data_IF_739716967586
#
_entry.id   IF_739716967586
#
_cell.length_a   1.000
_cell.length_b   1.000
_cell.length_c   1.000
_cell.angle_alpha   90.00
_cell.angle_beta   90.00
_cell.angle_gamma   90.00
#
_symmetry.space_group_name_H-M   'P 1'
#
loop_
_entity.id
_entity.type
_entity.pdbx_description
1 polymer ?
#
# COMPACT_ATOMS: atom_id res chain seq x y z
N UNK A 1 -16.42 5.78 14.52
CA UNK A 1 -15.79 6.82 13.53
C UNK A 1 -15.98 8.11 13.80
N UNK A 2 -15.35 9.02 13.12
CA UNK A 2 -15.65 10.60 13.59
C UNK A 2 -16.95 10.92 12.84
N UNK A 3 -17.39 12.06 12.95
CA UNK A 3 -18.67 12.69 12.41
C UNK A 3 -18.67 12.46 11.10
N UNK A 4 -17.35 13.01 10.55
CA UNK A 4 -17.31 13.33 9.50
C UNK A 4 -17.30 11.99 8.33
N UNK A 5 -16.58 10.98 9.43
CA UNK A 5 -16.33 9.81 8.95
C UNK A 5 -18.14 8.87 8.75
N UNK A 6 -18.83 8.96 9.54
CA UNK A 6 -20.20 8.61 9.63
C UNK A 6 -20.96 8.85 8.08
N UNK A 7 -20.93 10.76 7.90
CA UNK A 7 -21.40 11.01 7.06
C UNK A 7 -20.90 10.71 5.36
N UNK A 8 -19.43 10.39 5.17
CA UNK A 8 -19.10 9.68 4.26
C UNK A 8 -19.79 8.10 4.24
N UNK A 9 -19.45 7.35 5.38
CA UNK A 9 -20.04 6.27 4.99
C UNK A 9 -21.42 5.63 4.60
N UNK A 10 -22.09 6.56 5.37
CA UNK A 10 -23.80 6.84 4.79
C UNK A 10 -23.93 6.93 3.27
N UNK A 11 -23.05 8.31 2.84
CA UNK A 11 -23.49 8.32 1.26
C UNK A 11 -23.18 7.27 0.43
N UNK A 12 -21.98 6.59 1.11
CA UNK A 12 -21.84 5.37 0.21
C UNK A 12 -22.86 4.64 0.56
N UNK A 13 -23.51 4.25 1.29
CA UNK A 13 -24.51 3.14 1.87
C UNK A 13 -26.18 3.63 0.61
N UNK A 14 -25.94 4.98 0.31
CA UNK A 14 -26.96 5.76 -0.77
C UNK A 14 -26.32 5.39 -2.04
N UNK A 15 -25.38 4.37 -2.16
CA UNK A 15 -24.83 4.26 -3.43
C UNK A 15 -24.10 5.54 -4.39
N UNK A 16 -23.94 6.41 -3.58
CA UNK A 16 -23.28 7.69 -4.39
C UNK A 16 -21.90 7.73 -4.64
N UNK A 17 -21.33 8.17 -5.24
CA UNK A 17 -19.72 8.43 -5.92
C UNK A 17 -19.59 9.34 -4.98
N UNK A 18 -18.37 8.88 -4.16
CA UNK A 18 -17.47 9.77 -3.04
C UNK A 18 -16.38 9.53 -3.15
N UNK A 19 -15.54 10.86 -3.33
CA UNK A 19 -14.18 11.26 -3.08
C UNK A 19 -13.87 11.41 -1.79
N UNK A 20 -12.92 10.86 -0.67
CA UNK A 20 -11.97 11.79 0.21
C UNK A 20 -10.94 11.86 0.63
N UNK A 21 -10.07 12.97 0.90
CA UNK A 21 -9.08 13.42 1.42
C UNK A 21 -8.50 13.37 2.46
N UNK A 22 -7.66 14.03 2.90
CA UNK A 22 -7.22 14.48 3.92
C UNK A 22 -5.43 14.70 4.12
N UNK A 23 -5.23 14.74 5.15
CA UNK A 23 -3.23 14.69 5.34
C UNK A 23 -3.31 13.28 5.79
N UNK A 24 -2.02 12.82 5.91
CA UNK A 24 -1.25 11.92 5.99
C UNK A 24 -2.41 11.44 7.51
N UNK A 25 -2.27 10.26 7.87
CA UNK A 25 -2.92 9.79 9.36
C UNK A 25 -3.92 10.53 9.69
N UNK A 26 -5.02 10.97 8.27
CA UNK A 26 -6.66 10.97 9.18
C UNK A 26 -7.96 9.81 8.93
N UNK A 27 -6.95 8.59 8.89
CA UNK A 27 -8.30 7.90 8.89
C UNK A 27 -8.80 6.69 8.02
N UNK A 28 -7.64 7.69 6.55
CA UNK A 28 -8.79 7.36 5.51
C UNK A 28 -9.12 5.52 5.03
N UNK A 29 -7.66 4.66 4.82
CA UNK A 29 -7.60 3.69 4.34
C UNK A 29 -8.83 3.21 5.97
N UNK A 30 -8.66 3.42 7.12
CA UNK A 30 -9.41 2.74 8.19
C UNK A 30 -10.94 2.94 7.50
N UNK A 31 -11.47 4.46 7.47
CA UNK A 31 -12.66 4.25 6.83
C UNK A 31 -13.05 3.59 5.68
N UNK A 32 -11.97 3.40 5.06
CA UNK A 32 -12.20 2.91 3.53
C UNK A 32 -12.95 1.19 3.89
N UNK A 33 -11.85 0.55 5.01
CA UNK A 33 -12.12 -0.77 5.54
C UNK A 33 -13.20 -1.02 5.78
N UNK A 34 -13.98 0.18 6.91
CA UNK A 34 -15.28 -0.02 7.09
C UNK A 34 -16.81 -0.19 6.47
N UNK A 35 -16.25 0.94 4.97
CA UNK A 35 -16.71 1.11 4.15
C UNK A 35 -17.27 -0.54 2.95
N UNK A 36 -16.29 -0.78 3.33
CA UNK A 36 -15.31 -2.61 2.63
C UNK A 36 -16.66 -3.34 2.98
N UNK A 37 -16.22 -3.44 4.77
CA UNK A 37 -17.10 -4.14 5.62
C UNK A 37 -18.22 -4.59 5.28
N UNK A 38 -18.83 -2.75 5.37
CA UNK A 38 -20.35 -2.97 5.18
C UNK A 38 -21.14 -3.34 3.94
N UNK A 39 -20.15 -2.86 2.79
CA UNK A 39 -20.53 -3.06 1.29
C UNK A 39 -20.31 -4.86 1.07
N UNK A 40 -19.73 -5.32 1.57
CA UNK A 40 -19.60 -6.72 1.28
C UNK A 40 -20.58 -7.54 2.22
N UNK A 41 -20.59 -6.93 3.40
CA UNK A 41 -21.76 -7.83 4.28
C UNK A 41 -23.53 -7.35 3.61
N UNK A 42 -23.29 -7.21 3.05
CA UNK A 42 -25.32 -6.07 2.45
C UNK A 42 -25.12 -7.24 0.56
N UNK A 43 -23.92 -7.67 0.41
CA UNK A 43 -23.54 -8.49 -0.95
C UNK A 43 -23.31 -9.72 -0.47
N UNK A 44 -23.18 -10.52 0.62
CA UNK A 44 -23.07 -11.79 1.08
C UNK A 44 -22.81 -12.91 0.16
N UNK A 45 -24.31 -12.96 -0.51
CA UNK A 45 -24.67 -13.64 -1.62
C UNK A 45 -23.57 -14.09 -2.85
N UNK A 46 -22.59 -12.46 -3.33
CA UNK A 46 -21.46 -12.17 -4.32
C UNK A 46 -20.64 -11.45 -3.94
N UNK A 47 -19.99 -11.03 -2.87
CA UNK A 47 -18.92 -10.42 -2.15
C UNK A 47 -17.79 -10.38 -3.70
N UNK A 48 -17.70 -10.41 -4.74
CA UNK A 48 -17.08 -9.86 -5.97
C UNK A 48 -17.77 -9.04 -6.79
N UNK A 49 -18.88 -8.62 -6.34
CA UNK A 49 -19.35 -7.19 -6.41
C UNK A 49 -18.60 -5.80 -6.40
N UNK A 50 -18.24 -5.80 -4.81
CA UNK A 50 -17.46 -5.19 -4.72
C UNK A 50 -16.08 -4.72 -5.20
N UNK A 51 -15.58 -4.81 -5.80
CA UNK A 51 -14.46 -4.51 -6.57
C UNK A 51 -13.04 -3.83 -5.48
N UNK A 52 -12.22 -4.02 -5.02
CA UNK A 52 -11.49 -3.15 -3.99
C UNK A 52 -10.13 -3.21 -4.75
N UNK A 53 -9.39 -2.02 -4.86
CA UNK A 53 -8.50 -1.58 -5.50
C UNK A 53 -7.46 -0.85 -4.83
N UNK A 54 -6.55 -0.42 -5.24
CA UNK A 54 -5.73 0.42 -4.82
C UNK A 54 -4.36 0.93 -6.12
N UNK A 55 -3.71 1.94 -6.41
CA UNK A 55 -3.00 2.49 -6.87
C UNK A 55 -1.36 1.48 -7.27
N UNK A 56 -1.35 1.34 -5.65
CA UNK A 56 0.18 0.37 -5.73
C UNK A 56 -0.68 -1.20 -4.82
N UNK A 57 0.53 -2.11 -5.14
CA UNK A 57 0.10 -3.66 -4.65
C UNK A 57 0.22 -3.32 -2.76
N UNK A 58 0.95 -2.68 -2.05
CA UNK A 58 1.03 -2.44 -0.92
C UNK A 58 -0.38 -1.89 0.18
N UNK A 59 -0.98 -0.97 -0.75
CA UNK A 59 -1.79 0.23 -0.51
C UNK A 59 -2.90 -1.44 -0.91
N UNK A 60 -3.35 -1.85 -1.75
CA UNK A 60 -4.36 -3.05 -2.44
C UNK A 60 -4.46 -4.08 -0.91
N UNK A 61 -2.99 -4.36 -1.04
CA UNK A 61 -3.11 -5.78 0.40
C UNK A 61 -3.32 -4.81 1.00
N UNK A 62 -3.42 -3.72 1.60
CA UNK A 62 -3.24 -2.98 3.34
C UNK A 62 -5.12 -2.57 3.34
N UNK A 63 -5.83 -2.78 2.39
CA UNK A 63 -7.36 -2.76 2.23
C UNK A 63 -7.84 -4.28 1.73
N UNK A 64 -7.01 -4.86 1.45
CA UNK A 64 -7.63 -6.55 1.68
C UNK A 64 -7.90 -6.82 -0.05
N UNK A 65 -7.64 -5.85 -1.17
CA UNK A 65 -8.02 -5.63 -2.29
C UNK A 65 -6.47 -5.96 -3.48
N UNK A 66 -6.65 -5.50 -4.80
CA UNK A 66 -5.62 -5.77 -5.74
C UNK A 66 -5.28 -4.47 -6.32
N UNK A 67 -4.32 -4.66 -6.81
CA UNK A 67 -4.12 -3.10 -8.00
C UNK A 67 -4.84 -3.04 -9.18
N UNK A 68 -5.03 -1.46 -8.76
CA UNK A 68 -6.34 -0.85 -10.50
C UNK A 68 -5.99 -1.98 -11.47
N UNK A 69 -5.19 -1.63 -12.16
CA UNK A 69 -4.33 -2.88 -13.06
C UNK A 69 -4.52 -4.36 -13.70
N UNK A 70 -4.47 -4.50 -12.51
CA UNK A 70 -5.02 -6.22 -12.36
C UNK A 70 -6.42 -6.28 -12.25
N UNK A 71 -7.10 -5.72 -11.42
CA UNK A 71 -8.51 -5.57 -11.53
C UNK A 71 -8.90 -5.35 -12.95
N UNK A 72 -8.76 -4.48 -13.74
CA UNK A 72 -8.50 -4.41 -14.97
C UNK A 72 -8.63 -4.64 -16.07
N UNK A 73 -7.15 -6.18 -15.70
CA UNK A 73 -7.05 -6.61 -16.94
C UNK A 73 -6.35 -6.12 -17.70
N UNK A 74 -5.17 -5.00 -17.47
CA UNK A 74 -5.02 -3.83 -18.83
C UNK A 74 -3.31 -4.33 -18.74
N UNK A 75 -2.74 -4.72 -17.99
CA UNK A 75 -1.31 -5.06 -17.90
C UNK A 75 -0.87 -3.40 -17.70
N UNK A 76 0.29 -2.67 -17.99
CA UNK A 76 0.41 -1.82 -17.62
C UNK A 76 0.02 -0.84 -17.90
N UNK A 77 -1.31 -0.73 -18.79
CA UNK A 77 -2.31 0.26 -19.16
C UNK A 77 -2.01 1.22 -20.20
N UNK A 78 -0.98 1.15 -20.77
CA UNK A 78 -0.50 2.26 -21.67
C UNK A 78 -1.14 2.31 -23.41
N UNK A 79 -1.37 0.86 -23.39
CA UNK A 79 -2.15 0.83 -24.87
C UNK A 79 -3.06 1.72 -25.00
N UNK A 80 -3.77 2.20 -25.82
CA UNK A 80 -5.22 2.84 -26.26
C UNK A 80 -6.26 1.73 -25.82
N UNK A 81 -7.53 2.74 -25.10
CA UNK A 81 -8.42 2.22 -24.72
C UNK A 81 -8.99 0.78 -25.75
N UNK A 82 -9.37 1.34 -26.83
CA UNK A 82 -10.00 0.03 -27.62
C UNK A 82 -8.88 -1.25 -28.23
N UNK A 83 -7.11 -0.74 -27.68
CA UNK A 83 -6.77 -2.14 -27.70
C UNK A 83 -6.99 -3.03 -26.42
N UNK A 84 -6.92 -2.23 -25.25
CA UNK A 84 -7.63 -2.51 -23.70
C UNK A 84 -8.60 -3.00 -24.16
N UNK A 85 -9.86 -2.96 -24.51
CA UNK A 85 -10.76 -3.92 -24.53
C UNK A 85 -10.58 -4.95 -25.44
N UNK A 86 -9.75 -4.73 -26.53
CA UNK A 86 -9.94 -5.68 -27.22
C UNK A 86 -9.17 -7.62 -26.46
N UNK A 87 -8.26 -6.74 -25.73
CA UNK A 87 -7.74 -7.32 -24.66
C UNK A 87 -7.94 -8.17 -23.81
N UNK A 88 -9.17 -7.57 -23.34
CA UNK A 88 -10.14 -7.84 -21.92
C UNK A 88 -11.33 -9.17 -22.81
N UNK A 89 -11.37 -8.80 -23.63
CA UNK A 89 -12.61 -9.02 -24.57
C UNK A 89 -12.22 -10.96 -24.42
N UNK A 90 -10.91 -11.12 -24.46
CA UNK A 90 -10.11 -12.16 -25.06
C UNK A 90 -10.19 -12.82 -23.55
N UNK A 91 -10.25 -12.33 -22.53
CA UNK A 91 -10.15 -12.97 -21.01
C UNK A 91 -10.93 -12.65 -20.56
N UNK A 92 -11.79 -14.15 -20.25
CA UNK A 92 -13.26 -14.64 -19.86
C UNK A 92 -13.82 -14.15 -18.23
N UNK A 93 -12.26 -14.06 -17.88
CA UNK A 93 -12.13 -13.99 -16.03
C UNK A 93 -12.87 -12.43 -16.07
N UNK A 94 -11.33 -11.75 -16.62
CA UNK A 94 -12.21 -9.84 -16.52
C UNK A 94 -12.93 -9.70 -17.28
N UNK A 95 -13.70 -10.04 -18.23
CA UNK A 95 -14.79 -9.84 -18.53
C UNK A 95 -15.84 -9.89 -17.63
N UNK A 96 -16.12 -11.02 -17.10
CA UNK A 96 -16.98 -11.26 -15.85
C UNK A 96 -16.53 -10.52 -14.53
N UNK A 97 -15.71 -10.00 -14.19
CA UNK A 97 -15.11 -9.48 -13.06
C UNK A 97 -16.18 -7.41 -13.54
N UNK A 98 -15.47 -7.17 -14.87
CA UNK A 98 -16.37 -6.09 -15.25
C UNK A 98 -17.96 -6.18 -15.26
N UNK A 99 -18.61 -7.16 -15.84
CA UNK A 99 -19.61 -7.41 -15.92
C UNK A 99 -20.12 -7.62 -14.34
N UNK A 100 -19.97 -8.19 -13.41
CA UNK A 100 -20.51 -8.02 -12.09
C UNK A 100 -20.18 -7.14 -10.90
N UNK A 101 -18.85 -6.39 -10.93
CA UNK A 101 -18.55 -5.21 -10.20
C UNK A 101 -19.55 -4.09 -10.60
N UNK A 102 -20.44 -3.47 -9.42
CA UNK A 102 -20.93 -2.41 -8.76
C UNK A 102 -20.63 -1.78 -8.26
N UNK A 103 -19.67 -1.96 -7.53
CA UNK A 103 -18.83 -0.32 -6.34
C UNK A 103 -17.98 -0.74 -6.85
N UNK A 104 -16.97 -0.01 -7.60
CA UNK A 104 -15.34 -0.01 -7.79
C UNK A 104 -14.84 0.89 -6.59
N UNK A 105 -13.63 0.66 -5.77
CA UNK A 105 -13.23 1.37 -4.68
C UNK A 105 -11.49 1.42 -5.00
N UNK A 106 -11.15 2.63 -4.71
CA UNK A 106 -9.86 3.00 -5.67
C UNK A 106 -9.03 3.87 -4.57
N UNK A 107 -8.35 2.82 -3.40
CA UNK A 107 -7.08 3.80 -2.98
C UNK A 107 -5.94 3.87 -3.22
N UNK A 108 -5.39 5.05 -2.38
CA UNK A 108 -3.78 5.71 -2.99
C UNK A 108 -4.28 6.64 -4.60
N UNK A 109 -5.25 7.18 -5.06
CA UNK A 109 -5.45 7.61 -6.10
C UNK A 109 -4.84 8.75 -6.50
N UNK A 110 -4.13 9.12 -5.93
CA UNK A 110 -2.63 10.36 -6.31
C UNK A 110 -1.22 9.53 -7.35
N UNK A 111 -1.54 8.83 -7.23
CA UNK A 111 -0.57 7.61 -7.85
C UNK A 111 -1.06 7.68 -9.17
N UNK A 112 -2.54 7.59 -9.42
CA UNK A 112 -3.20 6.85 -11.04
C UNK A 112 -3.01 8.52 -11.59
N UNK A 113 -2.71 7.99 -13.18
CA UNK A 113 -2.80 8.88 -14.12
C UNK A 113 -4.22 9.56 -14.54
N UNK A 114 -4.61 10.35 -14.96
CA UNK A 114 -5.49 11.18 -15.19
C UNK A 114 -6.53 10.15 -16.68
N UNK A 115 -5.03 10.05 -17.62
CA UNK A 115 -5.60 9.56 -18.94
C UNK A 115 -6.06 7.85 -18.51
N UNK A 116 -5.01 7.17 -17.30
CA UNK A 116 -5.81 5.90 -17.55
C UNK A 116 -7.18 6.08 -16.46
N UNK A 117 -7.43 6.89 -15.56
CA UNK A 117 -8.76 7.04 -15.13
C UNK A 117 -9.74 7.08 -16.56
N UNK A 118 -9.40 7.73 -17.47
CA UNK A 118 -10.41 7.64 -17.74
C UNK A 118 -10.40 6.55 -19.25
N UNK A 119 -9.33 5.88 -19.24
CA UNK A 119 -9.47 4.60 -20.33
C UNK A 119 -10.36 3.84 -19.59
N UNK A 120 -10.20 3.54 -18.13
CA UNK A 120 -11.01 2.60 -17.05
C UNK A 120 -12.00 3.42 -17.16
N UNK A 121 -13.00 4.20 -17.16
CA UNK A 121 -14.31 5.16 -17.76
C UNK A 121 -14.87 4.14 -19.00
N UNK A 122 -13.82 4.28 -19.99
CA UNK A 122 -14.21 3.61 -21.50
C UNK A 122 -14.47 2.37 -20.97
N UNK A 123 -13.60 1.82 -20.68
CA UNK A 123 -13.46 -0.18 -20.51
C UNK A 123 -14.63 -0.19 -19.48
N UNK A 124 -15.03 0.55 -18.58
CA UNK A 124 -16.32 0.57 -17.59
C UNK A 124 -17.57 0.82 -18.73
N UNK A 125 -17.94 1.37 -19.42
CA UNK A 125 -18.77 1.85 -20.20
C UNK A 125 -18.97 0.83 -21.39
N UNK A 126 -17.78 0.29 -21.89
CA UNK A 126 -17.86 -0.69 -22.80
C UNK A 126 -18.36 -2.36 -21.87
N UNK A 127 -18.50 -2.56 -21.20
CA UNK A 127 -18.68 -4.07 -20.57
C UNK A 127 -20.08 -3.97 -19.01
N UNK A 128 -20.23 -2.85 -19.78
CA UNK A 128 -21.68 -2.07 -18.89
C UNK A 128 -22.73 -1.79 -19.79
N UNK A 129 -22.33 -1.86 -21.03
CA UNK A 129 -23.11 -1.32 -22.24
C UNK A 129 -23.79 0.29 -21.53
N UNK A 130 -23.15 1.02 -21.38
CA UNK A 130 -23.86 2.39 -20.59
C UNK A 130 -23.07 3.42 -21.02
N UNK A 131 -23.47 4.51 -21.34
CA UNK A 131 -22.75 6.06 -21.77
C UNK A 131 -22.55 6.72 -20.53
N UNK A 132 -22.74 6.06 -19.21
CA UNK A 132 -22.57 6.81 -17.86
C UNK A 132 -20.67 6.30 -17.54
N UNK A 133 -20.30 7.76 -17.17
CA UNK A 133 -18.83 7.41 -16.87
C UNK A 133 -19.06 6.12 -15.74
N UNK A 134 -17.74 5.17 -15.95
CA UNK A 134 -17.58 4.33 -15.02
C UNK A 134 -18.81 3.20 -15.91
N UNK A 135 -19.57 3.00 -16.50
CA UNK A 135 -20.73 2.68 -16.82
C UNK A 135 -21.70 2.35 -15.92
N UNK A 136 -21.91 3.55 -14.98
CA UNK A 136 -22.87 3.39 -14.18
C UNK A 136 -22.56 2.17 -12.55
N UNK A 137 -21.35 2.58 -12.58
CA UNK A 137 -20.72 1.71 -11.40
C UNK A 137 -20.60 2.89 -10.16
N UNK A 138 -20.86 2.45 -9.24
CA UNK A 138 -20.70 3.43 -7.56
C UNK A 138 -19.51 3.28 -7.69
N UNK A 139 -18.64 4.59 -7.53
CA UNK A 139 -16.96 5.02 -7.37
C UNK A 139 -17.11 5.42 -6.18
N UNK A 140 -15.70 4.92 -5.42
CA UNK A 140 -15.68 5.23 -3.99
C UNK A 140 -14.23 5.37 -4.17
N UNK A 141 -13.48 6.56 -3.93
CA UNK A 141 -11.85 7.01 -4.17
C UNK A 141 -11.45 7.69 -2.50
N UNK A 142 -10.16 7.11 -2.53
CA UNK A 142 -9.81 8.05 -1.38
C UNK A 142 -7.74 7.94 -1.86
N UNK A 143 -7.26 9.24 -1.06
CA UNK A 143 -5.84 9.71 -1.44
C UNK A 143 -5.56 10.88 -1.16
N UNK A 144 -4.30 11.31 -1.20
CA UNK A 144 -3.95 12.52 -0.96
C UNK A 144 -3.05 13.42 -2.17
N UNK A 145 -4.07 13.82 -3.01
CA UNK A 145 -2.92 14.54 -4.00
C UNK A 145 -1.84 14.99 -4.20
N UNK A 146 -1.24 15.74 -2.30
CA UNK A 146 -0.22 16.14 -2.09
C UNK A 146 1.04 15.44 -1.59
N UNK A 147 0.22 14.19 -1.68
CA UNK A 147 1.55 13.02 -1.80
C UNK A 147 2.32 12.63 -2.67
N UNK A 148 2.56 11.27 -3.47
CA UNK A 148 3.68 11.56 -4.23
C UNK A 148 2.91 11.19 -5.55
N UNK A 149 2.67 11.92 -6.57
CA UNK A 149 2.04 11.81 -8.19
C UNK A 149 2.15 10.81 -8.96
N UNK A 150 1.16 10.57 -9.86
CA UNK A 150 1.57 9.61 -10.65
C UNK A 150 3.30 9.27 -11.14
N UNK A 151 3.66 8.10 -11.25
CA UNK A 151 4.68 7.98 -11.88
C UNK A 151 5.08 8.32 -13.16
N UNK A 152 5.41 9.30 -13.29
CA UNK A 152 5.87 10.02 -14.99
C UNK A 152 7.28 10.42 -14.86
N UNK A 153 7.46 9.99 -16.55
CA UNK A 153 9.22 10.56 -16.75
C UNK A 153 9.08 11.98 -17.10
N UNK A 154 8.57 12.22 -16.70
CA UNK A 154 8.31 14.15 -16.87
C UNK A 154 6.83 14.48 -15.60
N UNK A 155 8.06 15.12 -14.16
CA UNK A 155 7.48 15.61 -13.00
C UNK A 155 6.57 16.52 -13.06
N UNK A 156 6.61 17.29 -14.19
CA UNK A 156 5.95 18.91 -14.40
C UNK A 156 5.25 18.55 -15.09
N UNK A 157 4.95 17.92 -15.80
CA UNK A 157 3.32 17.40 -16.72
C UNK A 157 2.59 15.99 -15.67
N UNK A 158 2.75 15.86 -15.10
CA UNK A 158 1.88 15.07 -14.05
C UNK A 158 0.68 15.10 -14.13
N UNK A 159 -0.41 14.11 -14.88
CA UNK A 159 -1.56 14.67 -15.33
C UNK A 159 -2.66 13.32 -14.16
N UNK A 160 -2.47 14.20 -13.36
CA UNK A 160 -3.69 13.62 -12.28
C UNK A 160 -4.75 13.27 -12.09
N UNK A 161 -5.43 12.29 -11.47
CA UNK A 161 -6.62 11.61 -11.69
C UNK A 161 -7.82 12.78 -11.78
N UNK A 162 -7.66 13.59 -10.92
CA UNK A 162 -8.41 14.92 -10.64
C UNK A 162 -8.68 15.93 -12.13
N UNK A 163 -7.48 15.38 -13.15
CA UNK A 163 -7.50 16.12 -14.29
C UNK A 163 -8.21 15.17 -15.44
N UNK A 164 -8.78 14.18 -15.00
CA UNK A 164 -9.11 13.53 -16.41
C UNK A 164 -10.33 13.66 -16.20
N UNK A 165 -10.81 13.66 -17.93
CA UNK A 165 -12.42 14.27 -18.59
C UNK A 165 -13.27 13.47 -17.82
N UNK A 166 -13.47 12.10 -17.44
CA UNK A 166 -14.66 11.91 -16.46
C UNK A 166 -14.33 11.66 -14.98
N UNK A 167 -13.66 12.40 -14.61
CA UNK A 167 -13.25 12.81 -13.24
C UNK A 167 -15.06 13.83 -12.34
N UNK A 168 -15.57 14.94 -13.17
CA UNK A 168 -16.31 15.81 -12.81
C UNK A 168 -17.54 15.20 -12.77
N UNK A 169 -17.85 14.22 -14.25
CA UNK A 169 -18.89 13.15 -14.35
C UNK A 169 -19.05 12.40 -13.09
N UNK A 170 -17.87 11.71 -12.88
CA UNK A 170 -17.90 10.70 -11.72
C UNK A 170 -18.15 10.98 -10.23
N UNK A 171 -17.48 12.05 -9.97
CA UNK A 171 -17.02 12.45 -8.57
C UNK A 171 -18.06 13.53 -8.15
N UNK A 172 -19.15 13.58 -7.36
CA UNK A 172 -19.82 14.15 -7.51
C UNK A 172 -19.53 15.08 -5.67
N UNK A 173 -19.44 13.91 -4.93
CA UNK A 173 -19.34 14.41 -3.58
C UNK A 173 -18.09 14.16 -3.05
N UNK A 174 -17.10 15.60 -2.55
CA UNK A 174 -15.79 15.37 -2.15
C UNK A 174 -15.88 15.91 -1.00
N UNK A 175 -14.33 15.01 0.46
CA UNK A 175 -14.63 15.44 1.53
C UNK A 175 -13.21 15.53 1.56
N UNK A 176 -13.09 16.59 2.80
CA UNK A 176 -11.94 16.54 3.40
C UNK A 176 -11.90 16.15 4.92
N UNK A 177 -11.22 15.20 5.17
CA UNK A 177 -11.30 14.65 6.74
C UNK A 177 -9.72 15.48 7.17
N UNK A 178 -10.24 15.93 8.17
CA UNK A 178 -9.46 16.71 9.47
C UNK A 178 -8.17 16.69 10.16
N UNK A 179 -9.22 15.37 11.01
CA UNK A 179 -8.71 14.79 12.45
C UNK A 179 -7.61 14.29 11.67
N UNK A 180 -6.51 13.99 12.57
CA UNK A 180 -4.91 13.46 12.03
C UNK A 180 -5.47 12.11 13.81
N UNK A 181 -4.61 11.15 13.56
CA UNK A 181 -4.81 10.10 14.45
C UNK A 181 -3.61 9.25 14.36
N UNK A 182 -2.75 9.44 13.82
CA UNK A 182 -1.67 8.73 13.45
C UNK A 182 -0.11 9.07 13.94
N UNK A 183 -0.16 10.43 14.30
CA UNK A 183 0.41 11.53 15.26
C UNK A 183 0.25 11.87 16.18
N UNK A 184 0.23 11.57 17.70
CA UNK A 184 -0.39 11.94 18.91
C UNK A 184 0.64 13.70 19.43
N UNK A 185 1.61 14.27 18.78
CA UNK A 185 1.88 15.27 19.27
C UNK A 185 1.18 16.48 18.07
N UNK A 186 0.46 17.88 18.67
CA UNK A 186 0.34 18.47 18.19
C UNK A 186 1.36 19.57 16.97
N UNK A 187 2.54 19.74 17.40
CA UNK A 187 3.33 20.24 16.90
C UNK A 187 3.99 19.40 15.54
N UNK A 188 4.10 18.31 15.64
CA UNK A 188 4.86 17.17 14.84
C UNK A 188 3.22 17.36 13.11
N UNK A 189 2.40 17.23 14.04
CA UNK A 189 1.32 17.33 13.27
C UNK A 189 0.73 18.83 12.47
N UNK A 190 1.56 20.07 12.67
CA UNK A 190 1.43 20.96 12.60
C UNK A 190 2.73 21.02 11.05
N UNK A 191 3.92 21.08 11.90
CA UNK A 191 5.02 20.39 10.27
C UNK A 191 4.54 19.76 9.84
N UNK A 192 3.85 18.34 9.99
CA UNK A 192 3.16 17.97 8.70
C UNK A 192 2.69 18.38 7.99
N UNK A 193 1.43 19.48 7.89
CA UNK A 193 0.63 20.13 7.35
C UNK A 193 1.11 21.41 6.69
N UNK A 194 2.17 21.70 7.12
CA UNK A 194 3.20 22.93 6.43
C UNK A 194 4.09 21.80 5.73
N UNK A 195 4.85 20.62 5.53
CA UNK A 195 5.38 20.23 4.73
C UNK A 195 4.06 19.77 3.72
N UNK A 196 3.11 19.53 4.12
CA UNK A 196 2.01 18.77 2.76
C UNK A 196 1.66 20.38 1.93
N UNK A 197 2.12 21.21 2.51
CA UNK A 197 1.65 22.55 1.59
C UNK A 197 3.45 22.63 0.48
N UNK A 198 4.20 22.50 1.05
CA UNK A 198 5.63 23.10 0.72
C UNK A 198 6.26 23.99 1.27
N UNK A 199 5.46 24.52 2.22
CA UNK A 199 5.66 26.01 3.02
C UNK A 199 6.14 26.00 5.04
N UNK A 200 7.39 25.50 4.68
CA UNK A 200 7.51 25.24 6.30
C UNK A 200 8.01 26.54 7.28
N UNK A 201 7.76 26.99 7.96
CA UNK A 201 8.20 27.80 9.13
C UNK A 201 9.50 27.86 9.70
N UNK A 202 10.13 28.82 10.02
CA UNK A 202 11.83 28.52 10.32
C UNK A 202 11.35 27.70 11.85
N UNK A 203 10.38 27.55 12.44
CA UNK A 203 9.97 27.00 13.62
C UNK A 203 10.43 25.52 13.29
N UNK A 204 9.40 25.18 12.13
CA UNK A 204 9.39 23.82 12.11
C UNK A 204 10.45 23.28 11.35
N UNK A 205 11.45 24.32 10.40
CA UNK A 205 12.64 23.83 9.88
C UNK A 205 13.79 23.60 11.09
N UNK A 206 13.60 24.60 12.30
CA UNK A 206 14.73 24.56 13.06
C UNK A 206 14.26 22.65 13.81
N UNK A 207 12.92 22.55 14.12
CA UNK A 207 12.22 21.19 14.91
C UNK A 207 12.76 20.16 14.03
N UNK A 208 12.58 20.26 12.70
CA UNK A 208 13.48 19.27 11.77
C UNK A 208 14.83 18.92 11.79
N UNK A 209 15.16 19.73 11.58
CA UNK A 209 16.82 20.04 11.81
C UNK A 209 17.54 19.12 12.97
N UNK A 210 16.78 19.69 14.19
CA UNK A 210 16.93 18.87 15.71
C UNK A 210 17.20 17.13 15.18
N UNK A 211 16.03 17.09 14.73
CA UNK A 211 15.96 15.36 14.55
C UNK A 211 16.84 14.68 13.61
N UNK A 212 18.02 15.08 13.81
CA UNK A 212 19.12 15.08 13.22
C UNK A 212 19.79 13.64 13.81
N UNK A 213 19.58 13.95 15.42
CA UNK A 213 20.17 12.94 16.31
C UNK A 213 20.09 11.67 15.92
N UNK A 214 21.07 10.56 15.81
CA UNK A 214 21.37 9.44 16.63
C UNK A 214 20.40 9.36 17.67
N UNK A 215 19.40 7.84 17.29
CA UNK A 215 18.07 7.35 18.35
C UNK A 215 18.99 5.81 18.11
N UNK A 216 19.11 5.44 19.79
CA UNK A 216 19.52 4.10 20.17
C UNK A 216 18.67 3.32 20.66
N UNK A 217 18.46 1.79 20.43
CA UNK A 217 17.20 0.95 20.71
C UNK A 217 17.51 -0.21 21.31
N UNK A 218 17.36 -0.39 22.51
CA UNK A 218 17.89 -1.57 23.04
C UNK A 218 17.30 -2.81 23.08
N UNK A 219 16.56 -3.10 22.14
CA UNK A 219 16.26 -4.20 22.16
C UNK A 219 16.44 -5.05 20.15
N UNK A 220 16.97 -3.98 19.97
CA UNK A 220 17.96 -4.98 18.89
C UNK A 220 17.12 -4.41 16.89
N UNK A 221 16.11 -4.13 17.34
CA UNK A 221 14.89 -3.60 16.86
C UNK A 221 15.76 -2.01 15.97
N UNK A 222 16.24 -2.06 15.10
CA UNK A 222 16.94 -0.74 14.41
C UNK A 222 15.96 -0.29 13.24
N UNK A 223 15.69 1.43 13.17
CA UNK A 223 15.11 1.87 12.76
C UNK A 223 14.99 1.79 11.02
N UNK A 224 13.77 1.73 10.63
CA UNK A 224 13.50 1.04 9.35
C UNK A 224 14.28 2.34 8.51
N UNK A 225 14.97 2.49 7.34
CA UNK A 225 15.23 3.39 6.40
C UNK A 225 14.50 3.63 5.40
N UNK A 226 14.12 5.02 5.04
CA UNK A 226 13.75 5.42 3.62
C UNK A 226 14.24 5.80 2.78
N UNK A 227 14.12 5.24 1.69
CA UNK A 227 14.97 5.62 0.85
C UNK A 227 14.33 6.17 -0.54
N UNK A 228 14.73 7.31 -1.74
CA UNK A 228 14.03 6.96 -2.73
C UNK A 228 14.60 6.43 -3.67
N UNK A 229 15.22 5.77 -4.09
CA UNK A 229 15.50 4.73 -4.84
C UNK A 229 15.77 3.25 -4.29
N UNK A 230 15.25 1.95 -5.07
CA UNK A 230 15.22 0.93 -4.43
C UNK A 230 16.79 -0.16 -4.96
N UNK A 231 18.00 0.65 -5.43
CA UNK A 231 18.92 -0.01 -5.71
C UNK A 231 19.60 0.66 -3.89
N UNK A 232 19.76 1.65 -3.34
CA UNK A 232 19.99 1.74 -2.06
C UNK A 232 19.07 1.19 -1.09
N UNK A 233 18.11 0.95 -0.94
CA UNK A 233 17.24 -0.49 -0.63
C UNK A 233 17.69 -1.80 -0.53
N UNK A 234 18.16 -1.97 -1.61
CA UNK A 234 18.53 -3.66 -2.45
C UNK A 234 19.84 -3.42 -0.82
N UNK A 235 20.74 -2.45 -1.61
CA UNK A 235 22.03 -2.57 -0.85
C UNK A 235 21.94 -1.96 0.97
N UNK A 236 21.03 -1.49 0.72
CA UNK A 236 20.88 -1.30 2.99
C UNK A 236 20.75 -2.57 3.26
N UNK A 237 19.32 -3.74 2.44
CA UNK A 237 19.29 -4.81 3.06
C UNK A 237 20.29 -5.82 3.15
N UNK A 238 20.65 -6.16 1.87
CA UNK A 238 21.98 -7.10 1.87
C UNK A 238 22.88 -7.17 2.41
N UNK A 239 23.65 -5.95 2.35
CA UNK A 239 24.72 -5.35 3.69
C UNK A 239 24.55 -5.81 5.38
N UNK A 240 23.48 -5.34 5.57
CA UNK A 240 22.81 -6.11 7.12
C UNK A 240 22.53 -8.14 6.63
N UNK A 241 22.20 -8.32 5.97
CA UNK A 241 21.81 -9.45 5.83
C UNK A 241 23.17 -10.19 5.66
N UNK A 242 24.44 -9.81 5.15
CA UNK A 242 25.26 -10.23 4.87
C UNK A 242 26.47 -10.40 6.46
N UNK A 243 25.96 -9.58 7.32
CA UNK A 243 26.46 -9.52 8.31
C UNK A 243 26.05 -10.42 9.96
N UNK A 244 25.04 -10.92 9.16
CA UNK A 244 24.70 -12.55 9.74
C UNK A 244 25.06 -14.06 9.40
N UNK A 245 25.79 -14.51 10.32
CA UNK A 245 26.74 -15.57 10.15
C UNK A 245 25.91 -16.83 10.16
N UNK A 246 24.77 -16.94 10.80
CA UNK A 246 23.72 -17.91 10.83
C UNK A 246 23.07 -18.32 9.64
N UNK A 247 22.54 -19.28 9.21
CA UNK A 247 22.08 -20.25 7.45
C UNK A 247 20.92 -19.37 7.30
N UNK A 248 21.23 -19.34 5.86
CA UNK A 248 19.92 -18.63 5.31
C UNK A 248 18.54 -19.59 5.03
N UNK A 249 17.80 -19.42 4.85
CA UNK A 249 16.37 -20.10 4.83
C UNK A 249 15.54 -19.74 3.37
N UNK A 250 15.43 -20.09 2.35
CA UNK A 250 14.14 -19.64 1.71
C UNK A 250 12.85 -19.92 1.49
N UNK A 251 11.75 -19.07 1.06
CA UNK A 251 10.78 -19.16 1.61
C UNK A 251 10.04 -18.75 0.11
N UNK A 252 9.66 -20.04 -1.05
CA UNK A 252 9.47 -19.84 -2.00
C UNK A 252 7.49 -19.44 -2.19
N UNK A 253 7.20 -18.22 -2.51
CA UNK A 253 5.65 -17.99 -3.06
C UNK A 253 4.88 -19.12 -3.97
N UNK A 254 4.24 -19.51 -3.15
CA UNK A 254 3.26 -21.13 -4.30
C UNK A 254 2.46 -19.88 -4.92
N UNK A 255 2.43 -19.89 -6.28
CA UNK A 255 1.41 -19.35 -7.48
C UNK A 255 0.18 -20.01 -7.66
N UNK A 256 -0.85 -19.87 -7.25
CA UNK A 256 -1.94 -20.18 -8.09
C UNK A 256 -2.65 -19.98 -9.17
N UNK A 257 -1.72 -19.26 -10.03
CA UNK A 257 -2.34 -18.61 -10.97
C UNK A 257 -2.44 -18.85 -12.59
N UNK A 258 -3.26 -18.11 -13.28
CA UNK A 258 -3.90 -18.74 -14.62
C UNK A 258 -2.64 -18.16 -15.74
N UNK A 259 -2.09 -17.34 -15.47
CA UNK A 259 -1.62 -16.39 -16.45
C UNK A 259 -0.42 -16.98 -17.41
N UNK A 260 -0.56 -17.73 -18.14
CA UNK A 260 0.16 -17.99 -19.03
C UNK A 260 1.58 -17.34 -19.76
N UNK A 261 1.68 -15.85 -19.41
CA UNK A 261 2.90 -15.52 -20.11
C UNK A 261 3.52 -15.11 -19.07
N UNK A 262 5.01 -15.52 -19.09
CA UNK A 262 5.97 -15.63 -17.79
C UNK A 262 6.62 -14.05 -17.48
N UNK A 263 6.68 -13.43 -18.86
CA UNK A 263 7.30 -12.18 -18.79
C UNK A 263 6.35 -10.84 -18.55
N UNK A 264 4.88 -10.74 -18.80
CA UNK A 264 4.12 -10.01 -18.40
C UNK A 264 3.73 -10.26 -16.70
N UNK A 265 4.12 -11.69 -16.32
CA UNK A 265 3.69 -11.81 -14.89
C UNK A 265 4.95 -11.42 -14.08
N UNK A 266 5.96 -11.67 -14.35
CA UNK A 266 7.15 -11.31 -13.62
C UNK A 266 7.16 -9.78 -13.36
N UNK A 267 7.02 -9.01 -14.48
CA UNK A 267 6.60 -7.32 -14.68
C UNK A 267 5.59 -7.14 -13.43
N UNK A 268 4.52 -7.62 -13.38
CA UNK A 268 3.51 -7.84 -12.63
C UNK A 268 4.01 -8.32 -10.71
N UNK A 269 4.68 -9.09 -11.17
CA UNK A 269 5.22 -9.25 -9.64
C UNK A 269 6.00 -8.32 -8.71
N UNK A 270 7.03 -7.79 -9.83
CA UNK A 270 7.93 -6.99 -9.32
C UNK A 270 7.19 -5.58 -8.70
N UNK A 271 5.68 -5.61 -9.07
CA UNK A 271 5.50 -4.45 -8.01
C UNK A 271 4.42 -4.73 -6.73
N UNK A 272 4.57 -5.74 -6.43
CA UNK A 272 4.79 -6.85 -5.43
C UNK A 272 5.14 -6.32 -4.35
N UNK A 273 5.03 -5.95 -2.87
CA UNK A 273 5.80 -6.32 -2.01
C UNK A 273 6.52 -7.35 -1.68
N UNK A 274 5.84 -8.44 -1.05
CA UNK A 274 6.47 -9.48 -0.78
C UNK A 274 7.33 -10.44 -2.15
N UNK A 275 8.83 -10.45 -2.19
CA UNK A 275 9.45 -10.95 -3.16
C UNK A 275 9.16 -12.10 -3.20
N UNK A 276 8.63 -12.75 -4.39
CA UNK A 276 9.13 -14.27 -4.49
C UNK A 276 9.34 -15.46 -4.13
N UNK A 277 10.63 -14.78 -3.67
CA UNK A 277 11.41 -15.73 -2.94
C UNK A 277 11.79 -14.95 -1.62
N UNK A 278 11.39 -15.39 -0.53
CA UNK A 278 12.03 -14.37 0.52
C UNK A 278 13.06 -15.12 1.64
N UNK A 279 14.33 -14.63 1.67
CA UNK A 279 15.65 -15.30 1.95
C UNK A 279 15.39 -14.38 3.06
N UNK A 280 15.86 -15.08 4.39
CA UNK A 280 15.85 -14.65 5.94
C UNK A 280 16.71 -15.56 6.11
N UNK A 281 17.22 -14.79 7.67
CA UNK A 281 18.24 -15.87 8.63
C UNK A 281 17.51 -15.31 10.45
N UNK A 282 18.35 -16.20 11.04
CA UNK A 282 18.06 -15.92 12.49
C UNK A 282 18.73 -14.36 13.03
N UNK A 283 17.64 -13.71 13.58
CA UNK A 283 18.29 -12.16 13.57
C UNK A 283 17.78 -11.09 12.31
N UNK A 284 17.63 -12.00 11.15
CA UNK A 284 16.70 -10.87 10.22
C UNK A 284 15.87 -10.05 10.84
N UNK A 285 16.11 -8.72 10.29
CA UNK A 285 14.47 -7.84 10.49
C UNK A 285 13.70 -7.88 9.25
N UNK A 286 12.40 -7.96 10.06
CA UNK A 286 11.62 -8.08 9.05
C UNK A 286 9.81 -7.57 9.26
N UNK A 287 9.51 -7.20 9.12
CA UNK A 287 8.19 -6.33 8.63
C UNK A 287 6.99 -7.12 8.25
N UNK A 288 6.11 -7.27 8.85
CA UNK A 288 4.47 -8.11 8.65
C UNK A 288 3.82 -7.28 7.61
N UNK A 289 3.52 -7.80 6.35
CA UNK A 289 2.91 -6.92 5.36
C UNK A 289 2.07 -7.22 5.05
N UNK A 290 0.85 -7.92 6.25
CA UNK A 290 -0.42 -8.07 6.15
C UNK A 290 -0.99 -8.33 7.44
N UNK A 291 -2.70 -7.84 7.69
CA UNK A 291 -3.10 -7.96 9.07
C UNK A 291 -3.63 -9.14 9.51
N UNK A 292 -2.77 -10.07 10.53
CA UNK A 292 -3.29 -11.23 11.12
C UNK A 292 -4.29 -10.91 12.10
N UNK A 293 -4.37 -10.62 12.89
CA UNK A 293 -5.28 -10.02 13.89
C UNK A 293 -5.12 -8.58 14.46
N UNK A 294 -5.98 -8.42 15.84
CA UNK A 294 -6.06 -7.25 16.11
C UNK A 294 -4.20 -6.61 16.93
N UNK A 295 -3.65 -7.40 16.77
CA UNK A 295 -1.86 -7.54 17.11
C UNK A 295 -0.90 -7.25 16.66
N UNK A 296 -1.23 -8.40 15.25
CA UNK A 296 -0.15 -8.30 14.24
C UNK A 296 -0.62 -7.66 12.95
N UNK A 297 -0.44 -6.62 13.02
CA UNK A 297 -0.93 -5.55 11.79
C UNK A 297 0.58 -5.73 11.00
N UNK A 298 -0.16 -5.05 9.92
CA UNK A 298 0.60 -4.19 8.69
C UNK A 298 1.41 -2.99 9.29
N UNK A 299 2.70 -3.03 8.82
CA UNK A 299 3.97 -2.40 9.51
C UNK A 299 4.80 -2.84 10.54
N UNK A 300 4.48 -3.48 11.35
CA UNK A 300 4.66 -4.38 13.01
C UNK A 300 6.50 -4.99 12.23
N UNK A 301 7.17 -4.52 12.98
CA UNK A 301 8.54 -4.76 12.67
C UNK A 301 8.88 -5.88 13.79
N UNK A 302 9.91 -7.28 13.30
CA UNK A 302 10.18 -7.67 14.24
C UNK A 302 12.13 -8.57 14.20
N UNK A 303 12.37 -9.23 14.71
CA UNK A 303 13.33 -9.90 14.32
C UNK A 303 12.80 -12.00 14.01
N UNK A 304 13.52 -12.37 13.15
CA UNK A 304 13.42 -13.68 12.95
C UNK A 304 14.24 -14.68 13.99
N UNK A 305 13.74 -15.24 15.13
CA UNK A 305 14.23 -15.98 16.56
C UNK A 305 14.86 -17.08 16.08
N UNK A 306 13.84 -18.11 14.64
CA UNK A 306 14.07 -19.42 14.34
C UNK A 306 12.84 -20.00 13.84
N UNK A 307 12.98 -20.94 13.03
CA UNK A 307 11.98 -21.56 12.38
C UNK A 307 11.71 -22.81 13.07
N UNK A 308 10.24 -23.17 12.75
CA UNK A 308 9.93 -24.48 13.00
C UNK A 308 8.91 -25.05 11.97
N UNK A 309 8.79 -26.69 12.33
CA UNK A 309 8.03 -27.48 11.21
C UNK A 309 6.79 -27.48 11.67
N UNK A 310 5.96 -26.86 13.19
CA UNK A 310 4.47 -26.93 13.80
C UNK A 310 4.33 -25.78 13.27
N UNK A 311 3.13 -25.56 12.26
CA UNK A 311 1.88 -25.10 12.66
C UNK A 311 1.40 -24.80 13.54
N UNK A 312 0.81 -23.68 14.57
CA UNK A 312 -0.39 -23.81 15.45
C UNK A 312 -1.58 -23.48 15.43
N UNK A 313 -1.89 -23.95 14.02
CA UNK A 313 -3.50 -23.84 14.04
C UNK A 313 -3.67 -25.74 13.80
N UNK A 314 -4.54 -26.27 14.57
CA UNK A 314 -5.39 -27.21 14.95
C UNK A 314 -5.57 -27.54 13.11
N UNK A 315 -5.31 -28.83 12.80
CA UNK A 315 -5.80 -29.17 11.83
C UNK A 315 -7.04 -29.14 11.13
N UNK A 316 -7.31 -28.08 10.21
CA UNK A 316 -8.43 -28.26 9.37
C UNK A 316 -7.81 -28.48 7.72
N UNK A 317 -8.18 -29.57 7.16
CA UNK A 317 -7.44 -29.96 6.27
C UNK A 317 -7.14 -29.21 4.90
N UNK A 318 -6.30 -28.79 4.41
CA UNK A 318 -6.39 -28.51 3.34
C UNK A 318 -4.96 -29.84 2.73
N UNK A 319 -5.67 -30.22 2.22
CA UNK A 319 -5.10 -31.70 1.66
C UNK A 319 -4.20 -30.94 0.32
N UNK A 320 -2.74 -30.65 0.22
CA UNK A 320 -1.79 -30.18 -0.78
C UNK A 320 -0.69 -31.47 -0.50
N UNK A 321 -0.66 -32.34 -1.90
CA UNK A 321 -0.07 -33.54 -1.95
C UNK A 321 1.45 -32.73 -2.52
N UNK A 322 2.11 -32.58 -1.46
CA UNK A 322 3.83 -32.57 -2.10
C UNK A 322 4.63 -32.98 -1.59
N UNK A 323 5.72 -34.11 -1.51
CA UNK A 323 6.71 -34.29 -1.28
C UNK A 323 7.83 -33.72 -0.19
N UNK A 324 7.87 -34.65 1.12
CA UNK A 324 8.55 -34.23 1.98
C UNK A 324 9.40 -33.75 2.39
N UNK A 325 9.92 -32.09 1.52
CA UNK A 325 10.48 -31.67 2.69
C UNK A 325 9.76 -31.07 4.36
N UNK A 326 10.30 -31.23 5.07
CA UNK A 326 9.63 -30.59 6.27
C UNK A 326 9.62 -29.31 6.41
N UNK A 327 8.37 -28.59 5.97
CA UNK A 327 8.39 -27.22 5.74
C UNK A 327 8.28 -26.19 7.20
N UNK A 328 9.25 -25.78 7.54
CA UNK A 328 9.40 -25.09 8.00
C UNK A 328 8.77 -23.40 7.88
N UNK A 329 8.24 -22.30 9.40
CA UNK A 329 8.10 -21.14 9.38
C UNK A 329 8.32 -20.79 10.08
N UNK A 330 8.91 -19.33 9.75
CA UNK A 330 9.69 -18.38 10.53
C UNK A 330 8.50 -18.12 12.04
N UNK A 331 9.31 -17.66 13.02
CA UNK A 331 9.45 -17.74 14.24
C UNK A 331 9.60 -15.79 14.58
N UNK A 332 8.79 -15.00 14.66
CA UNK A 332 8.85 -13.47 14.69
C UNK A 332 9.46 -12.91 15.73
N UNK A 333 9.64 -12.39 16.89
CA UNK A 333 10.00 -11.41 17.94
C UNK A 333 9.68 -10.36 17.37
N UNK A 334 7.91 -9.59 17.82
CA UNK A 334 7.56 -8.13 17.66
C UNK A 334 7.74 -7.78 18.72
N UNK A 335 8.17 -6.59 18.54
CA UNK A 335 8.13 -5.71 19.61
C UNK A 335 6.72 -4.22 19.06
N UNK A 336 5.66 -4.71 20.36
CA UNK A 336 4.46 -3.97 20.41
C UNK A 336 4.93 -3.43 21.65
N UNK A 337 4.54 -1.47 21.41
CA UNK A 337 4.30 -1.20 22.71
C UNK A 337 5.64 -1.32 24.27
N UNK A 338 6.54 -1.64 23.67
CA UNK A 338 7.60 -2.32 24.75
C UNK A 338 7.35 -3.45 25.26
N UNK A 339 6.07 -4.54 24.58
CA UNK A 339 6.29 -6.05 24.64
C UNK A 339 6.47 -6.77 24.05
N UNK A 340 7.91 -7.55 24.16
CA UNK A 340 8.09 -8.63 22.97
C UNK A 340 7.08 -9.48 22.82
N UNK A 341 6.57 -10.13 21.76
CA UNK A 341 6.34 -11.18 21.65
C UNK A 341 6.12 -11.93 20.45
N UNK A 342 6.61 -13.42 20.56
CA UNK A 342 7.01 -14.26 19.65
C UNK A 342 5.53 -15.16 18.98
N UNK A 343 5.86 -15.08 17.93
CA UNK A 343 4.60 -15.92 17.14
C UNK A 343 5.14 -16.46 15.82
N UNK A 344 4.64 -17.69 15.25
CA UNK A 344 4.78 -18.54 14.11
C UNK A 344 4.38 -17.30 13.20
N UNK A 345 5.20 -16.90 11.85
CA UNK A 345 4.20 -16.79 10.90
C UNK A 345 4.26 -17.70 9.45
N UNK A 346 3.09 -18.52 9.92
CA UNK A 346 2.76 -18.92 8.40
C UNK A 346 2.63 -18.15 6.89
N UNK A 347 2.34 -19.11 6.01
CA UNK A 347 2.27 -18.49 4.56
C UNK A 347 1.04 -18.02 4.62
N UNK A 348 0.18 -16.97 4.02
CA UNK A 348 -1.45 -16.25 4.15
C UNK A 348 -0.87 -16.25 2.35
N UNK A 349 -2.53 -16.44 2.25
CA UNK A 349 -3.06 -16.08 1.12
C UNK A 349 -3.06 -14.10 0.93
N UNK A 350 -2.63 -14.06 -0.41
CA UNK A 350 -2.78 -12.99 -0.98
C UNK A 350 -3.50 -12.82 -2.01
N UNK A 351 -4.57 -11.90 -2.42
CA UNK A 351 -5.36 -12.40 -3.02
C UNK A 351 -4.63 -11.21 -4.55
N UNK A 352 -3.57 -12.19 -5.29
CA UNK A 352 -3.74 -11.47 -6.80
C UNK A 352 -4.24 -12.08 -8.04
N UNK A 353 -4.55 -11.00 -8.32
CA UNK A 353 -5.52 -11.07 -9.69
C UNK A 353 -6.16 -12.22 -10.00
N UNK A 354 -6.72 -13.44 -9.40
CA UNK A 354 -7.27 -15.00 -9.33
C UNK A 354 -7.42 -15.29 -7.80
N UNK A 355 -9.14 -15.97 -7.89
CA UNK A 355 -9.95 -16.63 -6.61
C UNK A 355 -8.76 -17.07 -5.84
N UNK A 356 -7.57 -17.75 -6.28
CA UNK A 356 -6.89 -18.65 -5.19
C UNK A 356 -5.32 -18.03 -4.96
N UNK A 357 -5.55 -16.78 -5.63
CA UNK A 357 -4.67 -16.27 -4.88
C UNK A 357 -2.89 -16.59 -4.82
N UNK A 358 -2.16 -15.99 -4.35
CA UNK A 358 -0.62 -16.14 -4.01
C UNK A 358 -0.09 -16.52 -2.80
N UNK A 359 -0.29 -17.90 -2.24
CA UNK A 359 0.50 -18.38 -1.10
C UNK A 359 1.72 -18.16 -0.80
N UNK A 360 2.14 -16.96 0.26
CA UNK A 360 3.57 -16.73 0.74
C UNK A 360 3.79 -16.10 2.36
N UNK A 361 5.16 -16.23 2.92
CA UNK A 361 4.79 -15.62 4.04
C UNK A 361 5.12 -14.06 3.90
N UNK A 362 4.32 -13.72 4.91
CA UNK A 362 3.33 -11.95 4.88
C UNK A 362 4.57 -11.12 5.05
N UNK A 363 6.26 -11.55 4.97
CA UNK A 363 7.13 -10.68 5.71
C UNK A 363 8.10 -10.22 4.23
N UNK A 364 8.53 -9.30 4.70
CA UNK A 364 9.83 -8.48 3.76
C UNK A 364 11.07 -7.91 5.03
N UNK A 365 12.14 -8.04 4.44
CA UNK A 365 13.24 -7.23 5.08
C UNK A 365 12.86 -5.95 5.30
N UNK A 366 12.80 -5.77 6.94
CA UNK A 366 12.91 -4.26 6.97
C UNK A 366 13.85 -3.21 7.53
N UNK A 367 15.12 -3.54 7.45
CA UNK A 367 16.29 -2.44 7.56
C UNK A 367 15.76 -1.14 6.70
N UNK A 368 15.19 -1.70 5.68
CA UNK A 368 15.28 -0.61 4.68
C UNK A 368 13.90 -0.36 3.52
N UNK A 369 13.21 0.82 3.06
CA UNK A 369 12.51 0.33 2.33
C UNK A 369 12.36 1.47 1.39
N UNK A 370 11.64 1.31 0.07
CA UNK A 370 11.47 3.00 -0.56
C UNK A 370 10.65 3.68 -0.13
N UNK A 371 10.36 5.09 0.02
CA UNK A 371 9.37 5.76 0.20
C UNK A 371 8.47 5.45 -0.34
N UNK A 372 8.29 5.25 -1.53
CA UNK A 372 7.47 4.85 -2.50
C UNK A 372 6.15 3.27 -2.36
N UNK A 373 7.04 2.61 -1.50
CA UNK A 373 6.31 1.76 -1.33
C UNK A 373 6.22 1.79 0.22
N UNK A 374 6.71 3.01 1.37
CA UNK A 374 6.10 2.84 2.25
C UNK A 374 4.50 4.10 2.77
N UNK A 375 4.07 5.00 1.24
CA UNK A 375 3.20 5.09 1.10
C UNK A 375 1.94 4.09 2.25
N UNK A 376 0.74 4.73 2.84
CA UNK A 376 -0.36 3.67 2.92
C UNK A 376 0.64 3.01 4.78
N UNK A 377 1.27 3.24 4.97
CA UNK A 377 2.23 2.48 6.14
C UNK A 377 2.12 3.25 7.34
N UNK A 378 2.45 2.83 8.57
CA UNK A 378 2.19 3.40 9.36
C UNK A 378 3.59 2.76 10.34
N UNK A 379 5.08 3.46 10.29
CA UNK A 379 6.31 2.95 10.66
C UNK A 379 6.51 3.18 12.23
N UNK A 380 6.89 2.62 13.17
CA UNK A 380 7.39 3.08 14.50
C UNK A 380 8.73 4.00 14.43
N UNK A 381 9.55 2.98 13.89
CA UNK A 381 11.03 3.58 14.35
C UNK A 381 11.19 3.92 13.03
N UNK A 382 11.70 5.34 11.87
CA UNK A 382 11.50 5.47 11.16
C UNK A 382 12.91 6.35 10.84
N UNK A 383 13.84 6.23 10.00
CA UNK A 383 14.70 6.97 9.80
C UNK A 383 14.93 7.30 8.39
N UNK A 384 14.81 8.45 8.02
CA UNK A 384 14.67 8.97 6.66
C UNK A 384 15.94 9.87 5.90
N UNK A 385 16.81 9.54 5.09
CA UNK A 385 18.22 10.19 4.13
C UNK A 385 17.08 11.02 3.20
N UNK A 386 16.66 12.78 3.80
CA UNK A 386 16.05 13.09 2.83
C UNK A 386 17.17 13.76 1.69
N UNK A 387 19.03 14.25 1.49
CA UNK A 387 19.42 14.25 0.95
C UNK A 387 19.33 13.97 -0.89
N UNK A 388 18.74 12.61 -1.08
CA UNK A 388 18.45 11.99 -2.45
C UNK A 388 16.62 12.28 -2.53
N UNK A 389 16.18 13.10 -1.82
CA UNK A 389 14.49 13.37 -2.26
C UNK A 389 14.43 13.97 -3.74
N UNK A 390 13.87 14.07 -4.71
CA UNK A 390 13.10 14.45 -5.87
C UNK A 390 12.39 14.62 -6.73
N UNK A 391 11.19 13.84 -5.44
CA UNK A 391 10.04 14.31 -6.18
C UNK A 391 9.00 14.83 -5.39
N UNK A 392 8.21 15.71 -6.03
CA UNK A 392 7.10 16.84 -4.93
C UNK A 392 6.71 15.75 -4.09
N UNK A 393 6.42 15.97 -3.16
CA UNK A 393 5.23 15.44 -1.55
C UNK A 393 6.25 14.73 -1.09
N UNK A 394 7.64 13.23 -1.99
CA UNK A 394 8.00 12.45 -1.58
C UNK A 394 8.60 12.48 0.34
N UNK A 395 9.39 13.82 0.43
CA UNK A 395 9.92 14.45 1.64
C UNK A 395 8.55 14.10 2.79
N UNK A 396 7.71 14.42 2.53
CA UNK A 396 6.20 14.66 2.98
C UNK A 396 5.40 13.37 3.56
N UNK A 397 5.71 12.39 2.08
CA UNK A 397 5.47 10.84 2.33
C UNK A 397 6.07 10.36 3.76
N UNK A 398 7.47 10.32 3.20
CA UNK A 398 8.71 9.56 4.35
C UNK A 398 8.46 10.39 5.93
N UNK A 399 8.36 11.48 6.49
CA UNK A 399 8.33 11.36 7.27
C UNK A 399 7.06 11.41 8.13
N UNK A 400 5.48 11.60 7.04
CA UNK A 400 4.55 11.29 8.00
C UNK A 400 4.15 9.24 7.92
N UNK A 401 5.39 8.91 7.65
CA UNK A 401 5.25 7.16 8.29
C UNK A 401 5.31 7.69 9.64
N UNK A 402 6.08 8.39 10.18
CA UNK A 402 6.30 7.80 11.70
C UNK A 402 5.24 8.68 12.40
N UNK A 403 4.72 7.94 13.74
CA UNK A 403 3.90 7.79 14.96
C UNK A 403 4.53 9.40 15.81
N UNK A 404 5.60 9.26 16.17
CA UNK A 404 6.24 10.47 17.24
C UNK A 404 7.74 11.01 16.37
N UNK A 405 8.24 12.28 16.59
CA UNK A 405 9.64 12.70 16.46
C UNK A 405 10.47 12.15 17.09
N UNK A 406 9.77 11.74 18.48
CA UNK A 406 11.17 10.83 19.36
C UNK A 406 11.80 9.58 18.84
N UNK A 407 10.95 8.97 17.93
CA UNK A 407 11.28 7.74 16.89
C UNK A 407 11.26 7.91 15.21
N UNK A 408 11.49 9.04 14.80
CA UNK A 408 12.27 9.88 13.80
C UNK A 408 13.37 10.56 13.78
N UNK A 409 14.65 9.82 12.92
CA UNK A 409 15.86 10.53 12.56
C UNK A 409 15.74 11.15 11.33
N UNK A 410 16.25 12.41 11.25
CA UNK A 410 16.19 13.11 9.89
C UNK A 410 17.45 13.24 9.39
N UNK A 411 18.15 12.71 8.73
CA UNK A 411 18.94 13.19 8.02
C UNK A 411 19.28 14.30 6.30
N UNK A 412 19.92 14.78 6.30
CA UNK A 412 20.26 15.80 5.05
C UNK A 412 19.02 16.64 4.50
N UNK A 413 18.25 16.77 5.73
CA UNK A 413 17.44 17.61 5.24
C UNK A 413 17.75 18.98 4.59
N UNK A 414 16.94 19.37 3.42
CA UNK A 414 16.70 20.74 2.69
C UNK A 414 15.58 21.37 2.87
N UNK A 415 15.38 22.20 3.34
CA UNK A 415 13.98 22.92 3.24
C UNK A 415 13.70 23.33 1.54
N UNK A 416 14.47 23.35 0.84
CA UNK A 416 14.43 23.77 -0.43
C UNK A 416 13.64 22.37 -1.31
N UNK A 417 14.30 21.38 -0.62
CA UNK A 417 12.95 20.27 -1.45
C UNK A 417 12.03 19.76 -1.07
N UNK A 418 11.17 20.45 -0.13
CA UNK A 418 9.88 20.09 0.16
C UNK A 418 8.84 21.10 -0.42
N UNK A 419 8.80 20.42 -1.43
CA UNK A 419 7.74 21.40 -2.45
C UNK A 419 6.56 20.35 -2.57
N UNK A 420 5.01 21.17 -2.52
CA UNK A 420 4.09 21.15 -3.24
C UNK A 420 3.86 20.90 -4.62
N UNK A 421 3.38 20.44 -5.04
CA UNK A 421 2.88 20.39 -7.06
C UNK A 421 1.65 21.25 -7.08
N UNK A 422 1.86 22.79 -7.50
CA UNK A 422 1.30 23.78 -7.64
C UNK A 422 -0.30 24.01 -8.14
N UNK A 423 -0.18 22.64 -9.23
CA UNK A 423 -1.74 22.27 -9.62
C UNK A 423 -2.66 21.93 -8.62
N UNK A 424 -2.02 21.13 -7.40
CA UNK A 424 -2.92 20.56 -6.43
C UNK A 424 -2.93 21.46 -5.43
#
# INVERSE_FOLDING_TARGET
LSAEQERILDLVKDGRNVFFTGCAGTGKSFLLRKIIEHLRAENTSDPDVVAVTASTGIAACNIGGVTLHSFAGVGIGTDPADVLIGRIKRNKKAVQRWVKTKVLIIDEISMVDGKFFDKLSLIAKTFKNSSEAFGGLQIVITGDFLQLPPVSSNAESSNFAFDAEFWNETIQHTFNLTEVFRQSEDEFIDILAEMRLGQLSPDSVNKLKSLSRAICYDDGIEATELYSHRADVDRANNMRMMKLTTESRSFEATDSGSISDSRQRERMLSHFLAPRTLIVKIDAQVMLIKNIDEHLVNGLVGHVVGFTGRSQKKEESVSVSATRHSMTYPIVRFNSNGRLHETIIPPENFKVELPNGEVLVPLVLAWAMSIHKAQGLTIDRVKVDLGKVFEKGQAYVALSRATSMDRLQILNFNPTKVTAHPKV
#
